data_IF_957054407342
#
_entry.id   IF_957054407342
#
_cell.length_a   1.000
_cell.length_b   1.000
_cell.length_c   1.000
_cell.angle_alpha   90.00
_cell.angle_beta   90.00
_cell.angle_gamma   90.00
#
_symmetry.space_group_name_H-M   'P 1'
#
loop_
_entity.id
_entity.type
_entity.pdbx_description
1 polymer ?
#
# COMPACT_ATOMS: atom_id res chain seq x y z
N UNK A 1 18.24 11.39 -7.37
CA UNK A 1 19.62 11.26 -6.52
C UNK A 1 19.83 10.56 -5.46
N UNK A 2 20.59 10.12 -4.42
CA UNK A 2 20.34 9.78 -3.39
C UNK A 2 19.18 10.54 -1.94
N UNK A 3 19.13 11.66 -2.31
CA UNK A 3 18.66 12.43 -1.60
C UNK A 3 16.90 12.46 -1.88
N UNK A 4 16.82 11.97 -3.04
CA UNK A 4 15.32 12.17 -3.63
C UNK A 4 14.43 11.63 -2.50
N UNK A 5 12.67 12.04 -2.54
CA UNK A 5 12.02 11.25 -1.43
C UNK A 5 10.93 11.59 -2.59
N UNK A 6 10.24 10.02 -2.30
CA UNK A 6 8.26 10.10 -3.13
C UNK A 6 7.38 11.00 -2.20
N UNK A 7 7.23 11.45 -3.02
CA UNK A 7 5.83 12.33 -2.83
C UNK A 7 4.71 11.45 -2.63
N UNK A 8 3.71 11.77 -1.46
CA UNK A 8 2.35 11.53 -1.39
C UNK A 8 1.78 12.62 -1.38
N UNK A 9 0.58 13.07 -2.14
CA UNK A 9 0.20 14.42 -2.40
C UNK A 9 -1.48 14.68 -1.62
N UNK A 10 -2.07 15.53 -0.93
CA UNK A 10 -3.48 15.32 -0.55
C UNK A 10 -4.03 16.83 -1.24
N UNK A 11 -4.90 16.13 -2.22
CA UNK A 11 -6.17 17.17 -2.99
C UNK A 11 -7.34 17.66 -2.73
N UNK A 12 -7.68 18.71 -2.98
CA UNK A 12 -9.16 18.73 -3.37
C UNK A 12 -9.30 18.84 -4.13
N UNK A 13 -10.90 18.95 -5.53
CA UNK A 13 -11.50 19.28 -6.09
C UNK A 13 -12.66 20.25 -6.24
N UNK A 14 -13.54 21.16 -6.57
CA UNK A 14 -14.17 22.18 -6.45
C UNK A 14 -13.65 23.23 -5.55
N UNK A 15 -14.55 23.32 -4.40
CA UNK A 15 -15.27 24.84 -4.18
C UNK A 15 -15.08 24.50 -2.10
N UNK A 16 -14.62 25.32 -1.37
CA UNK A 16 -15.29 25.01 0.03
C UNK A 16 -15.92 26.38 0.19
N UNK A 17 -16.84 26.09 1.24
CA UNK A 17 -17.66 27.43 1.11
C UNK A 17 -18.79 26.66 2.92
N UNK A 18 -18.16 27.78 3.83
CA UNK A 18 -18.96 27.37 5.00
C UNK A 18 -18.71 26.25 5.94
N UNK A 19 -17.11 25.75 5.21
CA UNK A 19 -17.09 24.38 6.06
C UNK A 19 -17.37 23.05 5.11
N UNK A 20 -17.98 23.18 4.19
CA UNK A 20 -18.59 22.00 3.24
C UNK A 20 -17.46 22.11 1.74
N UNK A 21 -16.81 20.61 1.29
CA UNK A 21 -16.04 20.81 0.33
C UNK A 21 -17.04 20.20 -0.86
N UNK A 22 -18.18 21.31 -1.87
CA UNK A 22 -18.58 20.64 -2.76
C UNK A 22 -17.52 20.30 -4.35
N UNK A 23 -17.01 19.05 -3.63
CA UNK A 23 -16.53 18.44 -4.85
C UNK A 23 -15.41 17.17 -3.77
N UNK A 24 -14.44 16.58 -4.34
CA UNK A 24 -13.38 15.44 -4.10
C UNK A 24 -12.40 15.83 -3.05
N UNK A 25 -11.84 14.80 -2.39
CA UNK A 25 -10.73 15.23 -1.25
C UNK A 25 -10.15 13.55 -2.22
N UNK A 26 -8.65 13.81 -2.53
CA UNK A 26 -7.60 13.22 -3.81
C UNK A 26 -6.66 13.01 -2.89
N UNK A 27 -6.07 11.47 -2.54
CA UNK A 27 -5.01 11.23 -2.02
C UNK A 27 -4.23 10.48 -3.41
N UNK A 28 -3.44 11.07 -3.81
CA UNK A 28 -2.25 11.02 -4.59
C UNK A 28 -1.10 10.38 -4.79
N UNK A 29 -0.92 8.87 -4.91
CA UNK A 29 0.51 8.86 -4.84
C UNK A 29 1.17 8.74 -6.21
N UNK A 30 2.64 8.60 -5.95
CA UNK A 30 3.78 8.91 -6.74
C UNK A 30 4.33 7.64 -6.64
N UNK A 31 3.98 6.78 -6.48
CA UNK A 31 5.03 5.35 -6.44
C UNK A 31 6.07 5.56 -4.71
N UNK A 32 5.67 5.87 -3.88
CA UNK A 32 6.00 6.00 -2.33
C UNK A 32 5.67 4.16 -2.16
N UNK A 33 7.32 3.61 -1.52
CA UNK A 33 6.50 1.84 -1.68
C UNK A 33 6.61 2.20 0.48
N UNK A 34 7.18 3.37 0.86
CA UNK A 34 7.26 3.38 2.58
C UNK A 34 6.03 3.71 2.84
N UNK A 35 4.95 4.66 2.37
CA UNK A 35 3.67 5.44 2.94
C UNK A 35 3.16 4.70 3.85
N UNK A 36 2.97 4.62 5.39
CA UNK A 36 2.67 4.14 6.14
C UNK A 36 2.69 2.84 6.66
N UNK A 37 4.01 3.07 6.60
CA UNK A 37 4.91 1.39 6.61
C UNK A 37 5.38 1.20 7.91
N UNK A 38 5.03 0.29 8.23
CA UNK A 38 5.30 -0.36 10.33
C UNK A 38 6.73 -1.21 10.37
N UNK A 39 6.81 -1.25 9.01
CA UNK A 39 8.72 -2.13 8.66
C UNK A 39 9.76 -0.92 9.19
N UNK A 40 9.56 -0.17 8.45
CA UNK A 40 10.73 0.86 8.22
C UNK A 40 10.71 2.10 9.21
N UNK A 41 11.77 2.21 9.83
CA UNK A 41 12.08 3.48 10.65
C UNK A 41 12.22 4.92 10.20
N UNK A 42 11.61 5.62 10.93
CA UNK A 42 11.75 7.19 10.76
C UNK A 42 9.66 7.05 9.57
N UNK A 43 9.57 6.40 9.16
CA UNK A 43 8.07 6.11 8.66
C UNK A 43 6.76 6.25 9.79
N UNK A 44 6.13 7.06 9.55
CA UNK A 44 4.62 7.67 10.39
C UNK A 44 3.81 6.15 10.22
N UNK A 45 3.57 5.44 11.19
CA UNK A 45 2.93 4.38 11.08
C UNK A 45 1.21 4.79 10.24
N UNK A 46 0.36 3.54 10.15
CA UNK A 46 -0.70 3.61 9.08
C UNK A 46 -2.16 4.78 10.25
N UNK A 47 -1.76 4.50 11.23
CA UNK A 47 -2.70 5.61 12.69
C UNK A 47 -2.20 7.03 12.30
N UNK A 48 -1.14 6.57 12.31
CA UNK A 48 -0.62 8.64 12.92
C UNK A 48 -0.21 9.34 11.26
N UNK A 49 -0.17 8.24 10.11
CA UNK A 49 -0.21 9.11 8.76
C UNK A 49 -1.61 9.30 8.69
N UNK A 50 -2.84 8.66 9.02
CA UNK A 50 -4.20 8.95 8.84
C UNK A 50 -4.26 10.02 9.73
N UNK A 51 -3.96 10.57 10.90
CA UNK A 51 -4.23 11.12 11.60
C UNK A 51 -3.73 12.64 11.30
N UNK A 52 -2.24 12.46 10.74
CA UNK A 52 -1.62 14.16 10.08
C UNK A 52 -2.47 14.23 8.93
N UNK A 53 -2.70 13.61 7.80
CA UNK A 53 -4.04 13.88 6.93
C UNK A 53 -5.31 14.18 7.00
N UNK A 54 -5.96 13.97 8.26
CA UNK A 54 -7.40 14.47 9.25
C UNK A 54 -6.72 15.98 9.92
N UNK A 55 -5.69 15.65 10.39
CA UNK A 55 -5.07 17.47 10.43
C UNK A 55 -5.13 18.33 9.40
N UNK A 56 -4.63 17.84 8.02
CA UNK A 56 -4.34 18.77 6.81
C UNK A 56 -6.10 19.21 6.38
N UNK A 57 -6.63 18.54 6.74
CA UNK A 57 -8.40 18.78 6.16
C UNK A 57 -8.74 19.50 7.07
N UNK A 58 -8.58 19.53 7.93
CA UNK A 58 -9.60 20.37 9.38
C UNK A 58 -8.91 21.47 9.14
N UNK A 59 -7.36 21.88 9.14
CA UNK A 59 -6.61 23.54 8.78
C UNK A 59 -7.13 24.03 7.23
N UNK A 60 -7.41 23.11 6.69
CA UNK A 60 -8.40 23.70 5.10
C UNK A 60 -9.75 23.94 5.22
N UNK A 61 -10.32 23.83 6.84
CA UNK A 61 -11.20 24.09 7.12
C UNK A 61 -12.61 23.74 6.36
N UNK A 62 -12.27 22.18 5.82
CA UNK A 62 -13.11 21.34 5.37
C UNK A 62 -13.92 20.65 6.89
N UNK A 63 -15.47 20.36 7.03
CA UNK A 63 -16.36 20.25 8.21
C UNK A 63 -17.06 18.64 7.30
N UNK A 64 -17.08 19.25 6.10
CA UNK A 64 -17.78 17.99 5.62
C UNK A 64 -17.29 17.76 3.61
N UNK A 65 -17.85 16.52 3.31
CA UNK A 65 -17.01 16.59 2.00
C UNK A 65 -18.70 15.68 1.51
N UNK A 66 -19.00 16.91 0.17
CA UNK A 66 -20.00 16.69 -0.89
C UNK A 66 -19.59 16.09 -2.15
N UNK A 67 -18.83 14.95 -2.10
CA UNK A 67 -18.11 14.26 -2.76
C UNK A 67 -17.65 12.78 -2.74
N UNK A 68 -16.58 12.89 -3.42
CA UNK A 68 -15.78 11.36 -3.03
C UNK A 68 -14.31 11.20 -2.56
N UNK A 69 -14.39 10.46 -1.36
CA UNK A 69 -12.28 10.43 -1.50
C UNK A 69 -12.17 9.34 -2.26
N UNK A 70 -11.16 10.07 -2.84
CA UNK A 70 -10.57 9.30 -3.55
C UNK A 70 -9.43 8.88 -3.76
N UNK A 71 -8.43 7.67 -4.15
CA UNK A 71 -7.43 6.57 -3.92
C UNK A 71 -6.91 6.96 -5.47
N UNK A 72 -6.22 8.13 -5.64
CA UNK A 72 -5.18 7.89 -7.24
C UNK A 72 -3.99 7.91 -7.27
N UNK A 73 -3.63 6.70 -8.11
CA UNK A 73 -2.90 5.77 -8.58
C UNK A 73 -2.33 6.03 -10.42
N UNK A 74 -2.93 6.89 -10.52
CA UNK A 74 -2.46 6.81 -12.10
C UNK A 74 -1.10 7.87 -12.78
N UNK A 75 -0.21 7.85 -11.66
CA UNK A 75 1.11 7.97 -11.53
C UNK A 75 1.81 6.68 -12.44
N UNK A 76 1.51 5.96 -11.86
CA UNK A 76 2.02 4.19 -12.62
C UNK A 76 1.03 3.76 -13.83
N UNK A 77 1.68 3.60 -15.03
CA UNK A 77 0.34 3.07 -16.27
C UNK A 77 0.73 1.60 -16.20
N UNK A 78 -0.32 1.08 -16.39
CA UNK A 78 0.19 -0.37 -16.98
C UNK A 78 -0.38 -1.02 -15.57
N UNK A 79 0.01 -2.95 -16.15
CA UNK A 79 0.28 -3.70 -14.85
C UNK A 79 0.47 -3.70 -13.80
N UNK A 80 0.08 -3.72 -12.77
CA UNK A 80 0.21 -3.77 -10.91
C UNK A 80 1.75 -4.73 -10.67
N UNK A 81 0.98 -5.60 -11.46
CA UNK A 81 2.09 -7.06 -10.96
C UNK A 81 2.86 -7.84 -12.67
N UNK A 82 4.53 -7.64 -12.28
CA UNK A 82 4.99 -8.38 -13.19
C UNK A 82 4.29 -9.44 -13.98
N UNK A 83 4.72 -9.67 -15.77
CA UNK A 83 3.72 -10.63 -16.31
C UNK A 83 4.02 -12.13 -15.95
N UNK A 84 5.33 -12.30 -15.80
CA UNK A 84 6.09 -13.40 -15.20
C UNK A 84 5.86 -13.79 -13.93
N UNK A 85 5.15 -13.34 -13.13
CA UNK A 85 4.61 -13.35 -11.34
C UNK A 85 3.78 -14.70 -11.62
N UNK A 86 4.11 -15.52 -10.49
CA UNK A 86 3.36 -16.54 -10.74
C UNK A 86 2.21 -16.70 -9.65
N UNK A 87 1.06 -17.07 -10.28
CA UNK A 87 -0.40 -16.54 -10.16
C UNK A 87 -0.41 -16.86 -8.51
N UNK A 88 0.09 -18.00 -8.07
CA UNK A 88 -0.07 -18.59 -6.40
C UNK A 88 0.66 -17.60 -5.70
N UNK A 89 1.46 -16.68 -5.95
CA UNK A 89 2.24 -15.82 -5.61
C UNK A 89 1.42 -14.58 -5.03
N UNK A 90 -0.03 -13.92 -5.34
CA UNK A 90 -0.12 -12.46 -5.95
C UNK A 90 -0.42 -12.34 -4.82
N UNK A 91 -1.22 -13.51 -3.89
CA UNK A 91 -1.90 -13.12 -2.30
C UNK A 91 -0.82 -12.96 -1.60
N UNK A 92 0.41 -13.21 -1.34
CA UNK A 92 1.19 -13.04 -0.33
C UNK A 92 2.01 -11.91 -0.39
N UNK A 93 2.09 -11.32 0.83
CA UNK A 93 3.59 -10.02 1.02
C UNK A 93 4.38 -9.32 -0.07
N UNK A 94 5.22 -10.93 -1.09
CA UNK A 94 6.30 -10.38 -1.19
C UNK A 94 6.15 -10.67 -2.80
N UNK A 95 4.50 -10.63 -3.03
CA UNK A 95 4.13 -10.59 -4.81
C UNK A 95 2.94 -9.31 -4.68
N UNK A 96 2.62 -8.70 -3.58
CA UNK A 96 1.54 -7.76 -3.58
C UNK A 96 1.19 -6.95 -4.63
N UNK A 97 2.00 -6.95 -5.95
CA UNK A 97 1.81 -5.70 -7.07
C UNK A 97 2.28 -4.30 -6.24
N UNK A 98 2.51 -3.46 -7.12
CA UNK A 98 2.93 -2.31 -7.00
C UNK A 98 1.92 -1.09 -7.70
N UNK A 99 1.54 0.25 -7.51
CA UNK A 99 0.89 0.73 -7.61
C UNK A 99 1.46 2.38 -7.58
N UNK A 100 0.74 3.08 -8.20
CA UNK A 100 0.81 4.86 -8.12
C UNK A 100 0.89 5.02 -6.58
N UNK A 101 -0.15 4.49 -5.97
CA UNK A 101 -0.54 4.65 -4.45
C UNK A 101 -0.65 3.92 -3.79
N UNK A 102 0.81 3.23 -3.27
CA UNK A 102 1.39 2.15 -2.50
C UNK A 102 0.92 2.81 -0.62
N UNK A 103 0.77 1.40 0.36
CA UNK A 103 0.25 1.82 1.55
C UNK A 103 0.67 0.75 2.10
N UNK A 104 1.17 0.76 3.55
CA UNK A 104 1.41 -0.14 4.54
C UNK A 104 2.04 -1.58 3.53
N UNK A 105 3.23 -1.16 2.91
CA UNK A 105 3.68 -2.00 2.18
C UNK A 105 2.54 -3.18 1.33
N UNK A 106 1.89 -2.99 0.93
CA UNK A 106 0.52 -3.39 0.31
C UNK A 106 0.36 -4.54 0.94
N UNK A 107 0.76 -4.76 2.22
CA UNK A 107 -0.04 -6.09 2.90
C UNK A 107 -0.83 -6.22 4.30
N UNK A 108 -1.17 -6.72 4.39
CA UNK A 108 -1.97 -7.00 6.07
C UNK A 108 -1.09 -8.38 6.72
N UNK A 109 -1.55 -8.52 8.30
CA UNK A 109 -1.26 -9.26 8.99
C UNK A 109 -2.30 -10.05 9.05
N UNK A 110 -2.17 -11.35 8.64
CA UNK A 110 -3.53 -12.07 8.83
C UNK A 110 -2.72 -13.44 9.65
N UNK A 111 -3.77 -12.86 11.59
CA UNK A 111 -3.89 -14.05 12.74
C UNK A 111 -4.15 -15.20 12.51
N UNK A 112 -3.50 -16.50 12.85
CA UNK A 112 -4.36 -17.70 12.67
C UNK A 112 -4.46 -17.64 14.52
N UNK A 113 -5.40 -18.54 15.14
CA UNK A 113 -4.93 -19.12 16.59
C UNK A 113 -4.99 -20.63 16.06
N UNK A 114 -3.74 -20.72 16.34
CA UNK A 114 -2.95 -22.34 16.19
C UNK A 114 -4.20 -23.11 16.70
N UNK A 115 -3.83 -24.29 16.49
CA UNK A 115 -4.91 -25.45 17.08
C UNK A 115 -4.00 -26.70 17.51
N UNK A 116 -4.81 -27.38 18.55
CA UNK A 116 -3.47 -28.52 18.94
C UNK A 116 -3.60 -29.52 19.01
N UNK A 117 -4.07 -30.16 18.21
CA UNK A 117 -4.24 -31.24 16.93
C UNK A 117 -3.57 -30.82 15.58
N UNK A 118 -2.53 -31.84 15.22
CA UNK A 118 -2.71 -32.00 14.04
C UNK A 118 -3.81 -32.54 13.43
N UNK A 119 -3.91 -31.83 11.91
CA UNK A 119 -5.03 -32.02 10.61
C UNK A 119 -5.91 -31.01 11.08
N UNK A 120 -5.92 -30.15 11.95
CA UNK A 120 -7.30 -29.28 12.77
C UNK A 120 -7.01 -27.95 11.75
N UNK A 121 -8.21 -27.75 11.72
CA UNK A 121 -7.56 -26.29 10.97
C UNK A 121 -7.94 -25.22 11.99
N UNK A 122 -6.94 -24.43 11.89
CA UNK A 122 -6.93 -23.21 12.59
C UNK A 122 -7.70 -22.02 12.29
N UNK A 123 -8.38 -21.67 13.20
CA UNK A 123 -9.12 -20.29 13.09
C UNK A 123 -8.49 -19.27 12.75
N UNK A 124 -9.12 -18.80 11.67
CA UNK A 124 -8.88 -17.08 11.40
C UNK A 124 -9.03 -16.13 12.70
N UNK A 125 -8.32 -15.20 13.61
CA UNK A 125 -8.09 -15.17 14.77
C UNK A 125 -8.79 -12.88 14.20
N UNK A 126 -7.80 -13.01 13.59
CA UNK A 126 -7.66 -11.35 13.48
C UNK A 126 -6.62 -10.86 11.83
N UNK A 127 -6.83 -9.57 10.99
CA UNK A 127 -6.48 -9.25 10.04
C UNK A 127 -6.40 -7.39 10.58
N UNK A 128 -5.01 -7.33 10.14
CA UNK A 128 -4.42 -6.33 10.80
C UNK A 128 -3.18 -5.72 9.43
N UNK A 129 -3.77 -3.91 8.84
CA UNK A 129 -4.90 -3.40 9.40
C UNK A 129 -6.34 -4.33 8.52
N UNK A 130 -7.36 -3.74 9.30
CA UNK A 130 -8.56 -4.63 8.54
C UNK A 130 -8.90 -4.15 7.46
N UNK A 131 -8.74 -5.20 6.25
CA UNK A 131 -9.14 -4.76 5.02
C UNK A 131 -10.79 -4.81 4.82
N UNK A 132 -11.53 -3.59 4.12
CA UNK A 132 -12.84 -3.72 3.61
C UNK A 132 -12.79 -4.72 2.60
N UNK A 133 -13.94 -5.73 3.00
CA UNK A 133 -14.15 -6.47 2.31
C UNK A 133 -14.06 -7.84 1.63
N UNK A 134 -12.50 -7.35 2.42
CA UNK A 134 -11.60 -9.17 2.16
C UNK A 134 -12.32 -10.21 3.24
N UNK A 135 -12.56 -11.66 2.66
CA UNK A 135 -12.75 -12.44 3.38
C UNK A 135 -12.23 -13.79 2.67
N UNK A 136 -12.23 -15.08 3.14
CA UNK A 136 -11.00 -16.55 3.11
C UNK A 136 -11.86 -17.29 3.13
N UNK A 137 -11.66 -17.90 2.41
CA UNK A 137 -11.74 -20.03 2.49
C UNK A 137 -10.74 -20.54 3.21
N UNK A 138 -10.64 -20.96 4.15
CA UNK A 138 -9.82 -21.05 5.06
C UNK A 138 -9.45 -22.43 4.74
N UNK A 139 -8.52 -23.17 4.08
CA UNK A 139 -7.93 -24.16 3.82
C UNK A 139 -6.62 -24.99 4.31
N UNK A 140 -6.06 -24.22 5.40
CA UNK A 140 -5.10 -24.56 6.14
C UNK A 140 -5.22 -26.08 7.19
N UNK A 141 -4.40 -26.14 7.08
CA UNK A 141 -4.20 -27.48 8.31
C UNK A 141 -3.38 -27.45 9.04
N UNK A 142 -3.21 -27.97 10.76
CA UNK A 142 -2.30 -27.83 11.48
C UNK A 142 -1.32 -29.21 10.97
N UNK A 143 -0.09 -28.56 11.52
CA UNK A 143 1.19 -29.66 11.21
C UNK A 143 1.87 -29.66 12.33
N UNK A 144 2.94 -30.77 12.27
CA UNK A 144 4.17 -30.68 13.57
C UNK A 144 4.54 -29.37 14.26
N UNK A 145 4.98 -29.55 15.52
CA UNK A 145 5.31 -28.65 15.69
C UNK A 145 6.78 -27.98 14.98
N UNK A 146 7.14 -27.07 14.44
CA UNK A 146 8.66 -26.37 14.20
C UNK A 146 8.86 -27.09 12.76
N UNK A 147 7.19 -26.74 12.19
CA UNK A 147 7.17 -26.58 10.46
C UNK A 147 7.08 -25.64 9.74
N UNK A 148 7.18 -24.60 10.75
CA UNK A 148 7.24 -22.99 10.54
C UNK A 148 5.86 -22.24 9.45
N UNK A 149 6.19 -21.85 8.77
CA UNK A 149 4.97 -21.26 7.85
C UNK A 149 5.14 -21.97 6.51
N UNK A 150 3.95 -22.64 6.10
CA UNK A 150 4.17 -23.61 5.02
C UNK A 150 2.26 -22.75 4.38
N UNK A 151 2.04 -21.69 4.38
CA UNK A 151 0.74 -21.67 4.27
C UNK A 151 0.62 -20.25 3.20
N UNK A 152 -0.44 -20.07 2.18
CA UNK A 152 0.53 -19.59 0.89
C UNK A 152 -1.58 -19.12 1.00
N UNK A 153 -1.63 -17.62 0.26
CA UNK A 153 -3.02 -16.95 0.03
C UNK A 153 -3.01 -16.64 -1.23
N UNK A 154 -4.09 -17.22 -1.76
CA UNK A 154 -4.27 -17.48 -3.55
C UNK A 154 -4.98 -16.24 -3.47
N UNK A 155 -4.81 -15.23 -4.95
CA UNK A 155 -5.89 -14.61 -5.80
C UNK A 155 -5.06 -13.62 -5.80
N UNK A 156 -5.14 -12.56 -7.13
CA UNK A 156 -4.35 -11.31 -7.37
C UNK A 156 -5.02 -9.93 -7.14
N UNK A 157 -4.74 -9.28 -7.81
CA UNK A 157 -5.25 -7.74 -7.40
C UNK A 157 -6.36 -7.45 -7.92
N UNK A 158 -7.18 -7.09 -6.90
CA UNK A 158 -8.96 -6.26 -6.84
C UNK A 158 -9.56 -8.00 -6.74
N UNK A 159 -9.01 -9.22 -6.39
CA UNK A 159 -9.56 -10.06 -5.85
C UNK A 159 -9.69 -10.16 -3.96
N UNK A 160 -10.94 -9.64 -3.77
CA UNK A 160 -11.45 -9.42 -2.57
C UNK A 160 -11.43 -11.02 -1.72
N UNK A 161 -12.08 -12.36 -2.48
CA UNK A 161 -12.29 -13.41 -2.48
C UNK A 161 -10.84 -14.54 -1.91
N UNK A 162 -10.45 -14.45 -0.93
CA UNK A 162 -8.55 -14.98 -1.12
C UNK A 162 -9.07 -16.85 -0.56
N UNK A 163 -8.36 -17.81 -0.99
CA UNK A 163 -8.75 -18.96 -0.30
C UNK A 163 -6.96 -18.76 0.14
N UNK A 164 -6.93 -19.49 1.10
CA UNK A 164 -5.99 -20.07 1.91
C UNK A 164 -5.28 -21.73 1.94
N UNK A 165 -4.42 -22.14 1.60
CA UNK A 165 -4.17 -23.64 2.02
C UNK A 165 -2.75 -23.98 1.92
N UNK A 166 -2.35 -24.97 2.47
CA UNK A 166 -1.10 -25.32 2.87
C UNK A 166 -1.35 -25.55 4.63
N UNK A 167 0.18 -25.39 5.41
CA UNK A 167 0.01 -25.64 6.58
C UNK A 167 0.39 -24.58 7.61
N UNK A 168 0.25 -24.45 8.88
CA UNK A 168 1.11 -24.25 10.23
C UNK A 168 1.03 -25.33 11.29
N UNK A 169 1.88 -24.62 12.25
CA UNK A 169 2.65 -25.70 13.32
C UNK A 169 1.26 -25.33 14.34
N UNK A 170 1.21 -26.74 15.03
CA UNK A 170 0.27 -26.92 16.38
C UNK A 170 0.63 -25.54 17.41
N UNK A 171 -0.32 -25.33 18.13
CA UNK A 171 0.07 -24.54 19.30
C UNK A 171 -1.22 -24.15 19.54
N UNK A 172 -0.78 -23.17 21.14
CA UNK A 172 -1.80 -22.53 21.42
C UNK A 172 -1.90 -20.87 21.35
N UNK A 173 -1.08 -20.69 20.67
CA UNK A 173 -0.51 -19.27 20.39
C UNK A 173 -0.85 -18.42 19.20
N UNK A 174 -0.90 -17.28 19.22
CA UNK A 174 -0.84 -16.76 17.64
C UNK A 174 0.04 -17.11 16.79
N UNK A 175 0.12 -17.34 15.28
CA UNK A 175 0.64 -17.49 14.01
C UNK A 175 0.31 -17.04 12.96
N UNK A 176 1.44 -15.71 12.39
CA UNK A 176 0.92 -14.55 11.91
C UNK A 176 1.45 -14.76 10.57
N UNK A 177 0.82 -15.10 9.37
CA UNK A 177 1.29 -14.90 7.84
C UNK A 177 1.17 -13.37 7.24
N UNK A 178 1.66 -12.90 6.50
CA UNK A 178 1.40 -11.73 5.75
C UNK A 178 0.67 -12.00 4.14
N UNK A 179 -0.14 -11.47 3.77
CA UNK A 179 -1.18 -11.49 2.52
C UNK A 179 -1.03 -10.12 2.14
N UNK A 180 -1.08 -10.16 0.32
CA UNK A 180 -1.48 -8.65 -0.25
C UNK A 180 -2.64 -8.24 0.09
N UNK A 181 -2.46 -6.89 0.23
CA UNK A 181 -4.03 -5.61 -0.20
C UNK A 181 -4.22 -5.89 -1.80
N UNK A 182 -5.81 -5.86 -1.79
CA UNK A 182 -6.17 -6.29 -3.63
C UNK A 182 -5.96 -4.90 -4.01
N UNK A 183 -6.22 -4.07 -3.61
CA UNK A 183 -6.30 -2.68 -3.78
C UNK A 183 -6.04 -1.50 -3.33
N UNK A 184 -4.54 -1.60 -2.92
CA UNK A 184 -4.12 -0.34 -2.03
C UNK A 184 -4.65 1.28 -2.32
N UNK A 185 -4.49 1.43 -3.14
CA UNK A 185 -5.32 2.93 -3.52
C UNK A 185 -6.80 2.84 -2.66
N UNK A 186 -7.81 2.04 -2.76
CA UNK A 186 -8.98 1.81 -2.34
C UNK A 186 -8.69 1.93 -0.81
N UNK A 187 -7.73 1.22 -0.50
CA UNK A 187 -7.68 0.76 1.11
C UNK A 187 -7.26 2.14 1.68
N UNK A 188 -6.09 2.99 0.81
CA UNK A 188 -5.96 4.36 1.49
C UNK A 188 -6.75 5.16 1.45
N UNK A 189 -7.66 5.12 0.64
CA UNK A 189 -8.88 5.92 0.55
C UNK A 189 -9.73 5.82 1.53
N UNK A 190 -10.16 4.73 1.83
CA UNK A 190 -11.02 3.98 3.01
C UNK A 190 -10.18 4.61 3.88
N UNK A 191 -9.14 3.75 4.66
CA UNK A 191 -8.59 4.54 5.83
C UNK A 191 -8.34 5.90 6.01
N UNK A 192 -8.51 7.12 4.68
CA UNK A 192 -8.34 8.25 5.30
C UNK A 192 -10.00 8.80 5.51
N UNK A 193 -11.27 7.88 4.65
CA UNK A 193 -12.86 8.53 4.73
C UNK A 193 -12.76 7.82 6.47
N UNK A 194 -12.46 6.81 6.59
CA UNK A 194 -12.55 5.94 8.14
C UNK A 194 -12.26 7.10 9.20
N UNK A 195 -10.81 7.40 9.10
CA UNK A 195 -9.83 8.59 10.13
C UNK A 195 -10.88 9.69 9.92
N UNK A 196 -11.64 10.61 9.17
CA UNK A 196 -12.12 11.89 8.85
C UNK A 196 -13.50 11.57 9.84
N UNK A 197 -14.07 10.12 9.83
CA UNK A 197 -15.39 10.14 10.24
C UNK A 197 -15.28 10.19 11.65
N UNK A 198 -14.40 9.64 12.24
CA UNK A 198 -13.69 9.23 13.25
C UNK A 198 -13.52 10.52 14.29
N UNK A 199 -13.32 11.82 13.41
CA UNK A 199 -13.62 13.54 13.66
C UNK A 199 -15.14 14.34 13.28
N UNK A 200 -15.75 13.44 12.54
CA UNK A 200 -17.29 14.28 12.04
C UNK A 200 -16.90 14.34 10.67
N UNK A 201 -15.71 14.49 10.66
CA UNK A 201 -15.92 15.25 8.54
C UNK A 201 -16.28 13.45 7.91
N UNK A 202 -17.58 13.67 7.13
CA UNK A 202 -18.25 12.78 6.56
C UNK A 202 -18.66 12.98 5.39
N UNK A 203 -18.70 12.10 4.30
CA UNK A 203 -19.88 11.72 2.99
C UNK A 203 -20.51 10.77 3.00
N UNK A 204 -21.34 11.05 2.06
CA UNK A 204 -22.24 9.95 1.67
C UNK A 204 -22.19 9.11 0.28
N UNK A 205 -20.66 9.58 -0.59
CA UNK A 205 -20.38 9.22 -1.73
C UNK A 205 -19.28 7.68 -1.09
N UNK A 206 -19.34 6.84 -2.07
CA UNK A 206 -18.53 5.95 -2.23
C UNK A 206 -16.95 6.47 -2.66
N UNK A 207 -16.27 5.86 -1.62
CA UNK A 207 -14.83 6.05 -2.08
C UNK A 207 -14.75 5.26 -3.46
N UNK A 208 -13.55 5.80 -3.87
CA UNK A 208 -12.99 5.55 -5.04
C UNK A 208 -11.91 4.97 -5.21
N UNK A 209 -11.52 4.43 -6.57
CA UNK A 209 -9.72 4.51 -7.00
C UNK A 209 -9.52 5.28 -8.77
N UNK A 210 -8.95 5.95 -8.73
CA UNK A 210 -8.70 6.51 -10.02
C UNK A 210 -7.60 5.75 -10.60
N UNK A 211 -7.37 4.77 -11.43
CA UNK A 211 -5.86 4.32 -12.23
C UNK A 211 -5.61 4.78 -13.46
N UNK A 212 -6.38 5.24 -14.10
CA UNK A 212 -6.02 5.91 -15.32
C UNK A 212 -5.68 7.45 -15.06
N UNK A 213 -4.52 7.77 -16.41
CA UNK A 213 -4.97 9.22 -15.98
C UNK A 213 -5.71 9.81 -16.88
N UNK A 214 -6.41 10.42 -16.44
CA UNK A 214 -7.50 11.67 -17.49
C UNK A 214 -7.34 12.98 -17.21
N UNK A 215 -7.81 13.47 -18.04
CA UNK A 215 -7.30 15.16 -18.53
C UNK A 215 -7.68 15.61 -16.55
N UNK A 216 -6.45 16.72 -16.08
CA UNK A 216 -6.80 16.69 -14.49
C UNK A 216 -7.55 17.63 -14.62
N UNK A 217 -8.82 17.90 -13.97
CA UNK A 217 -9.41 18.84 -13.24
C UNK A 217 -8.69 19.87 -12.68
N UNK A 218 -8.85 21.18 -12.55
CA UNK A 218 -8.13 22.05 -11.53
C UNK A 218 -8.42 21.40 -10.12
N UNK A 219 -7.04 20.91 -9.44
CA UNK A 219 -6.78 20.34 -8.03
C UNK A 219 -6.53 21.39 -7.04
N UNK A 220 -7.05 21.80 -6.44
CA UNK A 220 -5.91 22.33 -5.00
C UNK A 220 -5.14 21.65 -4.59
N UNK A 221 -3.99 21.75 -4.41
CA UNK A 221 -3.19 21.49 -3.26
C UNK A 221 -3.21 21.52 -1.94
N UNK A 222 -3.19 20.36 -0.57
CA UNK A 222 -3.57 21.01 0.83
C UNK A 222 -2.21 20.82 1.11
N UNK A 223 -1.65 19.09 0.86
CA UNK A 223 -0.17 18.68 1.53
C UNK A 223 0.61 18.28 0.90
N UNK A 224 1.79 17.89 0.61
CA UNK A 224 2.76 16.83 0.31
C UNK A 224 3.34 16.46 1.37
N UNK A 225 3.12 14.80 1.31
CA UNK A 225 3.73 14.10 2.27
C UNK A 225 5.39 13.79 1.79
N UNK A 226 6.15 13.37 2.49
CA UNK A 226 7.50 12.79 1.46
C UNK A 226 8.33 11.66 1.96
N UNK A 227 8.47 10.50 1.40
CA UNK A 227 8.84 9.11 2.29
C UNK A 227 9.95 9.56 2.81
N UNK A 228 11.08 8.83 3.44
CA UNK A 228 12.42 8.74 3.74
C UNK A 228 13.51 8.95 2.51
N UNK A 229 14.59 9.14 2.66
CA UNK A 229 15.57 9.43 1.35
C UNK A 229 15.79 7.96 0.51
N UNK A 230 15.82 8.78 -0.70
CA UNK A 230 15.97 7.11 -1.67
C UNK A 230 17.07 6.25 -1.45
N UNK A 231 18.26 6.91 -0.69
CA UNK A 231 19.53 6.41 0.19
C UNK A 231 18.63 5.02 1.16
N UNK A 232 18.09 5.47 2.27
CA UNK A 232 17.16 4.71 3.04
C UNK A 232 16.32 3.49 2.26
N UNK A 233 15.42 3.78 1.34
CA UNK A 233 14.92 3.25 0.61
C UNK A 233 15.40 1.86 -0.12
N UNK A 234 16.91 2.27 -0.86
CA UNK A 234 17.57 1.13 -1.24
C UNK A 234 18.09 0.13 -0.62
N UNK A 235 18.44 0.89 1.07
CA UNK A 235 19.04 0.23 2.27
C UNK A 235 18.03 -0.89 2.21
N UNK A 236 16.38 -0.34 3.07
CA UNK A 236 15.66 -1.46 3.28
C UNK A 236 15.19 -2.31 2.23
N UNK A 237 15.48 -2.00 0.31
CA UNK A 237 15.34 -3.32 -0.57
C UNK A 237 16.01 -3.98 -0.87
N UNK A 238 17.12 -3.93 -0.46
CA UNK A 238 18.92 -4.40 -0.29
C UNK A 238 18.60 -5.42 0.40
N UNK A 239 18.81 -5.33 1.90
CA UNK A 239 18.86 -5.68 3.05
C UNK A 239 17.82 -6.33 3.62
N UNK A 240 16.92 -6.07 3.31
CA UNK A 240 15.23 -6.88 3.46
C UNK A 240 14.65 -7.76 1.81
N UNK A 241 15.46 -7.43 0.76
CA UNK A 241 14.88 -8.25 -0.10
C UNK A 241 13.71 -7.89 -0.50
N UNK A 242 13.37 -6.50 0.05
CA UNK A 242 11.56 -6.09 -0.19
C UNK A 242 11.42 -5.85 -1.76
N UNK A 243 10.58 -6.40 -2.95
CA UNK A 243 10.19 -6.78 -3.82
C UNK A 243 9.27 -5.74 -4.14
N UNK A 244 8.23 -5.13 -3.22
CA UNK A 244 7.46 -3.64 -3.73
C UNK A 244 8.56 -2.44 -3.89
N UNK A 245 9.53 -2.27 -3.30
CA UNK A 245 10.79 -1.70 -2.89
C UNK A 245 11.18 -1.07 -4.38
N UNK A 246 11.50 -2.59 -5.01
CA UNK A 246 12.49 -2.34 -5.98
C UNK A 246 11.64 -2.50 -7.46
N UNK A 247 10.22 -2.32 -7.49
CA UNK A 247 9.58 -2.13 -8.42
C UNK A 247 8.91 -0.90 -8.44
N UNK A 248 8.64 -0.32 -7.29
CA UNK A 248 8.46 1.24 -6.95
C UNK A 248 9.43 2.22 -7.59
N UNK A 249 10.79 1.56 -7.28
CA UNK A 249 11.78 2.57 -7.98
C UNK A 249 11.94 2.53 -9.21
N UNK A 250 11.91 1.29 -10.01
CA UNK A 250 11.95 0.82 -11.33
C UNK A 250 10.58 1.73 -12.44
N UNK A 251 9.91 1.70 -11.63
CA UNK A 251 8.43 2.39 -11.88
C UNK A 251 8.52 3.58 -12.10
N UNK A 252 8.78 4.09 -10.98
CA UNK A 252 9.18 5.48 -11.28
C UNK A 252 10.60 6.17 -11.92
N UNK A 253 10.98 5.59 -11.96
CA UNK A 253 12.05 5.87 -13.22
C UNK A 253 11.67 5.80 -14.04
N UNK A 254 10.51 4.61 -14.89
CA UNK A 254 10.09 4.41 -15.86
C UNK A 254 9.25 6.10 -16.13
N UNK A 255 8.37 6.61 -15.12
CA UNK A 255 7.27 7.54 -15.14
C UNK A 255 8.17 8.73 -15.58
N UNK A 256 9.09 9.02 -14.62
CA UNK A 256 10.43 10.33 -14.57
C UNK A 256 10.84 10.05 -16.19
N UNK A 257 11.39 9.09 -17.02
CA UNK A 257 11.51 9.00 -17.90
C UNK A 257 10.29 9.83 -19.01
N UNK A 258 9.34 9.56 -18.76
CA UNK A 258 7.99 10.36 -19.61
C UNK A 258 7.86 11.39 -19.05
N UNK A 259 9.05 12.13 -18.69
CA UNK A 259 8.77 13.42 -18.22
C UNK A 259 10.40 14.15 -18.45
N UNK A 260 10.35 14.82 -19.36
CA UNK A 260 11.89 14.68 -20.21
C UNK A 260 12.87 15.63 -19.66
N UNK A 261 13.10 15.96 -18.36
CA UNK A 261 13.96 17.26 -17.86
C UNK A 261 15.20 16.80 -16.70
N UNK A 262 14.77 15.71 -16.18
CA UNK A 262 15.10 15.24 -14.95
C UNK A 262 16.32 14.14 -15.09
N UNK A 263 16.61 14.03 -16.42
CA UNK A 263 17.22 12.23 -16.23
C UNK A 263 18.54 12.40 -16.45
N UNK A 264 19.36 12.89 -17.12
CA UNK A 264 20.89 12.71 -17.02
C UNK A 264 21.60 12.62 -15.83
N UNK A 265 21.26 13.54 -14.34
CA UNK A 265 21.54 12.85 -13.20
C UNK A 265 21.56 11.55 -12.32
N UNK A 266 20.61 10.67 -12.81
CA UNK A 266 20.15 9.31 -12.10
C UNK A 266 20.52 8.45 -12.36
N UNK A 267 20.88 8.24 -13.40
CA UNK A 267 21.18 7.03 -14.50
C UNK A 267 23.14 7.16 -13.77
N UNK A 268 23.36 8.39 -14.17
CA UNK A 268 24.93 8.33 -13.73
C UNK A 268 24.72 7.71 -11.98
N UNK A 269 24.24 8.01 -11.20
CA UNK A 269 24.12 7.60 -9.95
C UNK A 269 24.19 6.31 -9.67
N UNK A 270 23.23 5.55 -10.41
CA UNK A 270 22.57 4.32 -10.77
C UNK A 270 23.99 3.45 -10.84
N UNK A 271 24.27 3.52 -12.31
CA UNK A 271 25.33 2.95 -12.84
C UNK A 271 26.95 3.18 -11.95
N UNK A 272 26.57 4.20 -11.40
CA UNK A 272 28.12 4.49 -11.03
C UNK A 272 28.36 3.90 -8.95
N UNK A 273 26.99 3.57 -8.39
CA UNK A 273 26.87 3.19 -7.37
C UNK A 273 27.22 1.75 -7.08
N UNK A 274 27.85 0.76 -8.13
CA UNK A 274 28.75 -0.08 -8.82
C UNK A 274 27.86 -1.76 -7.86
N UNK A 275 26.96 -1.59 -7.59
CA UNK A 275 26.30 -3.16 -6.89
C UNK A 275 26.17 -3.96 -7.69
N UNK A 276 26.38 -4.04 -9.03
CA UNK A 276 26.32 -5.16 -9.72
C UNK A 276 27.72 -5.79 -10.63
N UNK A 277 28.60 -5.93 -9.90
CA UNK A 277 30.13 -6.00 -10.10
C UNK A 277 30.30 -7.60 -9.90
N UNK A 278 29.65 -8.35 -8.46
CA UNK A 278 30.31 -9.28 -8.88
C UNK A 278 28.88 -10.62 -8.48
N UNK A 279 28.66 -10.92 -9.78
CA UNK A 279 27.27 -12.16 -10.09
C UNK A 279 27.53 -12.00 -11.73
N UNK A 280 28.26 -12.64 -11.78
CA UNK A 280 28.23 -13.36 -13.18
C UNK A 280 29.05 -14.43 -13.33
#
# INVERSE_FOLDING_TARGET
GANYRFKTELFYEGNISNGVLRGNLILKGFGDPTLGSDQMEGVPDLPTLMANFVKVVQKAGIKEIQGKVIGDASFFRGEVAGNTWQWYDLGNYYATGTWGLNIHENFYYLDFQQASREGETPKIARIEPLIPNLYFINEVTSAPKNTGDQAYIYGGPYAYARVIKGTIPVGSQRFTIKGSIPDPPFFAAHRLLYALEEVGIKTTKLVQTDVEWTAEKPRTLLFTHYSPTLADIVKRANYESVNLYCESMIRAIGAAKMQPIVWQEALKQYLLTGLVRDWI
#
